data_IF_941398460158
#
_entry.id   IF_941398460158
#
_cell.length_a   1.000
_cell.length_b   1.000
_cell.length_c   1.000
_cell.angle_alpha   90.00
_cell.angle_beta   90.00
_cell.angle_gamma   90.00
#
_symmetry.space_group_name_H-M   'P 1'
#
loop_
_entity.id
_entity.type
_entity.pdbx_description
1 polymer ?
#
# COMPACT_ATOMS: atom_id res chain seq x y z
N UNK A 1 -15.85 15.51 -2.74
CA UNK A 1 -15.13 13.96 -2.95
C UNK A 1 -15.69 12.97 -3.75
N UNK A 2 -14.73 12.76 -4.55
CA UNK A 2 -15.06 12.06 -5.88
C UNK A 2 -15.38 10.51 -5.25
N UNK A 3 -16.36 10.05 -5.34
CA UNK A 3 -16.71 8.81 -5.14
C UNK A 3 -15.82 8.06 -6.05
N UNK A 4 -14.76 7.28 -5.01
CA UNK A 4 -14.06 6.56 -6.62
C UNK A 4 -15.26 4.85 -6.59
N UNK A 5 -15.62 4.80 -7.50
CA UNK A 5 -16.76 4.04 -7.78
C UNK A 5 -15.79 2.54 -7.60
N UNK A 6 -16.29 1.45 -7.27
CA UNK A 6 -15.44 0.49 -7.01
C UNK A 6 -15.67 -0.64 -7.82
N UNK A 7 -16.84 -0.49 -8.52
CA UNK A 7 -17.33 -1.30 -9.96
C UNK A 7 -17.39 -0.69 -11.23
N UNK A 8 -17.45 -0.61 -12.31
CA UNK A 8 -17.32 0.07 -13.60
C UNK A 8 -18.68 0.14 -13.96
N UNK A 9 -19.63 1.32 -15.18
CA UNK A 9 -20.60 1.17 -15.31
C UNK A 9 -21.57 -0.22 -14.92
N UNK A 10 -21.03 -1.21 -15.60
CA UNK A 10 -21.89 -2.53 -15.88
C UNK A 10 -22.06 -3.06 -14.10
N UNK A 11 -21.43 -2.62 -13.13
CA UNK A 11 -21.36 -3.09 -11.43
C UNK A 11 -20.08 -3.82 -11.57
N UNK A 12 -19.35 -4.57 -12.69
CA UNK A 12 -18.17 -5.41 -12.54
C UNK A 12 -16.67 -4.18 -11.70
N UNK A 13 -16.04 -5.06 -11.10
CA UNK A 13 -14.98 -5.39 -10.32
C UNK A 13 -14.16 -4.69 -10.95
N UNK A 14 -13.68 -3.10 -10.84
CA UNK A 14 -12.09 -2.70 -11.93
C UNK A 14 -11.05 -3.19 -11.65
N UNK A 15 -11.04 -3.68 -10.87
CA UNK A 15 -9.41 -4.44 -10.84
C UNK A 15 -9.59 -5.74 -11.25
N UNK A 16 -10.14 -6.74 -11.30
CA UNK A 16 -10.92 -7.99 -11.94
C UNK A 16 -11.04 -7.17 -13.64
N UNK A 17 -11.49 -6.83 -14.18
CA UNK A 17 -12.06 -6.21 -15.18
C UNK A 17 -9.92 -5.74 -15.71
N UNK A 18 -9.79 -5.04 -15.34
CA UNK A 18 -8.27 -4.56 -15.77
C UNK A 18 -7.13 -5.77 -15.49
N UNK A 19 -7.37 -6.81 -14.81
CA UNK A 19 -6.62 -8.18 -14.85
C UNK A 19 -7.37 -9.31 -16.01
N UNK A 20 -8.55 -9.23 -16.34
CA UNK A 20 -8.72 -9.59 -17.69
C UNK A 20 -8.09 -9.21 -18.86
N UNK A 21 -7.62 -7.86 -18.85
CA UNK A 21 -7.67 -6.89 -19.89
C UNK A 21 -8.49 -6.37 -20.63
N UNK A 22 -9.92 -6.27 -19.89
CA UNK A 22 -11.73 -5.78 -20.93
C UNK A 22 -11.64 -4.59 -20.57
N UNK A 23 -10.50 -3.76 -19.21
CA UNK A 23 -10.37 -2.54 -19.13
C UNK A 23 -8.80 -1.69 -19.17
N UNK A 24 -8.66 -1.03 -19.45
CA UNK A 24 -7.26 -0.38 -20.19
C UNK A 24 -7.07 0.36 -18.79
N UNK A 25 -5.89 0.09 -18.27
CA UNK A 25 -4.76 0.63 -17.34
C UNK A 25 -3.33 0.73 -18.04
N UNK A 26 -3.05 2.58 -18.13
CA UNK A 26 -1.81 2.72 -19.32
C UNK A 26 -0.46 2.17 -18.13
N UNK A 27 -0.54 1.83 -17.06
CA UNK A 27 1.00 2.28 -16.73
C UNK A 27 1.05 0.50 -16.03
N UNK A 28 0.50 -0.79 -16.42
CA UNK A 28 1.33 -1.98 -16.22
C UNK A 28 2.36 -1.75 -16.65
N UNK A 29 3.30 -2.72 -15.58
CA UNK A 29 4.81 -2.65 -15.73
C UNK A 29 5.30 -3.83 -15.29
N UNK A 30 4.78 -5.10 -14.21
CA UNK A 30 4.99 -6.32 -13.52
C UNK A 30 4.04 -7.02 -13.68
N UNK A 31 4.15 -8.07 -13.75
CA UNK A 31 2.85 -8.91 -13.91
C UNK A 31 3.79 -10.71 -13.76
N UNK A 32 3.07 -11.39 -13.02
CA UNK A 32 3.43 -12.83 -13.16
C UNK A 32 2.14 -13.52 -13.54
N UNK A 33 2.28 -14.93 -13.06
CA UNK A 33 0.98 -15.93 -13.14
C UNK A 33 -0.09 -15.61 -12.03
N UNK A 34 -0.05 -15.30 -11.19
CA UNK A 34 -0.70 -14.78 -10.34
C UNK A 34 -1.20 -13.46 -9.75
N UNK A 35 -0.53 -12.56 -10.26
CA UNK A 35 -0.38 -10.93 -10.12
C UNK A 35 0.26 -9.97 -10.94
N UNK A 36 -0.24 -8.97 -11.10
CA UNK A 36 0.26 -8.05 -11.54
C UNK A 36 0.09 -6.58 -10.67
N UNK A 37 0.46 -5.49 -11.11
CA UNK A 37 1.55 -4.06 -10.83
C UNK A 37 1.12 -3.38 -12.23
N UNK A 38 0.67 -2.02 -11.41
CA UNK A 38 0.81 -0.80 -12.29
C UNK A 38 0.40 0.09 -11.75
N UNK A 39 1.07 1.53 -12.54
CA UNK A 39 0.93 2.15 -11.76
C UNK A 39 -0.30 3.61 -11.37
N UNK A 40 -0.70 4.01 -10.37
CA UNK A 40 -1.93 4.45 -9.81
C UNK A 40 -2.19 6.02 -10.84
N UNK A 41 -3.64 6.00 -11.33
CA UNK A 41 -3.68 6.81 -12.11
C UNK A 41 -4.02 8.45 -11.44
N UNK A 42 -4.03 8.26 -10.15
CA UNK A 42 -3.90 9.11 -9.04
C UNK A 42 -2.66 9.21 -7.98
N UNK A 43 -1.71 9.69 -8.52
CA UNK A 43 -0.24 9.39 -8.18
C UNK A 43 -0.19 10.74 -6.69
N UNK A 44 0.04 10.19 -4.95
CA UNK A 44 0.36 11.26 -4.47
C UNK A 44 1.90 11.46 -4.50
N UNK A 45 2.36 10.37 -5.05
CA UNK A 45 4.08 10.59 -5.29
C UNK A 45 4.17 9.82 -6.48
N UNK A 46 5.59 10.36 -7.56
CA UNK A 46 5.89 9.76 -8.39
C UNK A 46 6.21 7.94 -8.58
N UNK A 47 5.68 7.05 -9.23
CA UNK A 47 5.81 5.69 -9.03
C UNK A 47 4.62 5.37 -8.35
N UNK A 48 3.63 5.99 -7.66
CA UNK A 48 2.91 5.44 -6.63
C UNK A 48 2.40 4.27 -7.38
N UNK A 49 1.89 2.71 -6.78
CA UNK A 49 2.07 1.52 -7.63
C UNK A 49 0.71 0.90 -6.69
N UNK A 50 0.03 0.27 -7.69
CA UNK A 50 -0.97 -0.33 -6.78
C UNK A 50 -0.48 -1.95 -7.50
N UNK A 51 -0.54 -3.30 -6.69
CA UNK A 51 -0.02 -4.76 -7.19
C UNK A 51 -1.39 -5.40 -6.47
N UNK A 52 -2.14 -6.33 -7.33
CA UNK A 52 -3.34 -7.15 -7.17
C UNK A 52 -3.05 -8.34 -7.32
N UNK A 53 -3.82 -9.33 -6.79
CA UNK A 53 -4.16 -10.48 -7.71
C UNK A 53 -5.26 -10.55 -8.67
N UNK A 54 -4.77 -11.44 -9.66
CA UNK A 54 -5.54 -10.91 -10.84
C UNK A 54 -6.82 -12.10 -10.76
N UNK A 55 -6.98 -12.76 -9.62
CA UNK A 55 -8.08 -13.58 -8.85
C UNK A 55 -8.60 -12.44 -7.95
N UNK A 56 -10.26 -12.60 -8.01
CA UNK A 56 -10.57 -11.42 -6.84
C UNK A 56 -10.56 -12.22 -5.50
N UNK A 57 -10.08 -11.23 -5.06
CA UNK A 57 -10.19 -11.48 -3.11
C UNK A 57 -10.76 -10.56 -2.88
N UNK A 58 -11.45 -10.60 -1.98
CA UNK A 58 -12.07 -8.91 -1.09
C UNK A 58 -11.03 -8.09 -0.60
N UNK A 59 -11.51 -7.13 -0.20
CA UNK A 59 -10.10 -5.71 0.15
C UNK A 59 -8.93 -5.96 1.15
N UNK A 60 -9.57 -7.11 1.96
CA UNK A 60 -8.94 -7.10 3.29
C UNK A 60 -7.42 -8.36 2.86
N UNK A 61 -6.13 -7.48 2.72
CA UNK A 61 -5.38 -8.18 2.55
C UNK A 61 -5.00 -8.96 3.42
N UNK A 62 -4.84 -8.69 4.86
CA UNK A 62 -4.58 -9.21 6.00
C UNK A 62 -5.81 -11.05 6.08
N UNK A 63 -6.37 -10.28 5.51
CA UNK A 63 -7.92 -11.87 5.06
C UNK A 63 -7.75 -12.60 4.46
N UNK A 64 -6.47 -12.73 3.66
CA UNK A 64 -6.20 -13.59 2.45
C UNK A 64 -5.87 -14.67 3.04
N UNK A 65 -5.98 -15.96 2.68
CA UNK A 65 -5.64 -17.19 2.23
C UNK A 65 -3.84 -17.09 2.57
N UNK A 66 -3.28 -18.32 3.51
CA UNK A 66 -1.77 -17.85 3.95
C UNK A 66 -0.79 -17.74 3.09
N UNK A 67 -0.86 -18.62 1.97
CA UNK A 67 -0.24 -19.13 0.75
C UNK A 67 -0.50 -17.62 0.19
N UNK A 68 -1.87 -17.36 -0.51
CA UNK A 68 -1.70 -16.02 -1.38
C UNK A 68 -1.07 -14.78 -0.50
N UNK A 69 -1.30 -14.88 0.48
CA UNK A 69 -0.77 -13.27 1.44
C UNK A 69 0.69 -13.58 1.60
N UNK A 70 1.52 -14.81 1.57
CA UNK A 70 2.60 -15.20 1.34
C UNK A 70 3.56 -14.90 -0.39
N UNK A 71 2.56 -14.70 -1.11
CA UNK A 71 2.88 -14.93 -2.10
C UNK A 71 2.71 -13.45 -2.52
N UNK A 72 1.54 -12.67 -2.52
CA UNK A 72 1.49 -10.98 -2.93
C UNK A 72 2.71 -10.16 -2.07
N UNK A 73 2.73 -10.61 -0.84
CA UNK A 73 4.03 -10.00 -0.10
C UNK A 73 5.59 -9.99 -0.71
N UNK A 74 5.61 -11.45 -1.70
CA UNK A 74 7.04 -11.72 -2.42
C UNK A 74 6.71 -11.21 -3.66
N UNK A 75 5.82 -11.30 -3.79
CA UNK A 75 5.77 -9.73 -5.31
C UNK A 75 5.60 -8.30 -5.04
N UNK A 76 5.20 -7.77 -3.89
CA UNK A 76 5.56 -6.56 -3.52
C UNK A 76 6.86 -6.12 -3.42
N UNK A 77 7.82 -7.13 -2.93
CA UNK A 77 9.20 -7.25 -2.50
C UNK A 77 9.37 -6.92 -4.45
N UNK A 78 9.77 -7.73 -4.98
CA UNK A 78 9.92 -7.75 -6.57
C UNK A 78 9.44 -6.42 -7.61
N UNK A 79 8.60 -5.89 -7.25
CA UNK A 79 7.68 -4.68 -7.67
C UNK A 79 8.52 -3.84 -7.07
N UNK A 80 8.79 -3.52 -5.84
CA UNK A 80 9.37 -2.49 -4.88
C UNK A 80 11.19 -2.43 -5.13
N UNK A 81 11.62 -3.75 -5.59
CA UNK A 81 13.40 -3.35 -6.50
C UNK A 81 12.85 -2.95 -7.53
N UNK A 82 12.09 -3.26 -8.22
CA UNK A 82 11.91 -2.52 -9.26
C UNK A 82 11.82 -1.21 -9.40
N UNK A 83 11.20 -0.30 -8.55
CA UNK A 83 10.56 0.94 -8.13
C UNK A 83 11.60 1.39 -7.74
N UNK A 84 13.06 0.60 -6.78
CA UNK A 84 14.19 1.12 -6.39
C UNK A 84 15.24 1.43 -7.08
N UNK A 85 15.36 0.30 -8.02
CA UNK A 85 16.41 0.38 -9.29
C UNK A 85 16.08 1.17 -10.40
N UNK A 86 15.09 1.46 -10.58
CA UNK A 86 14.64 2.55 -11.48
C UNK A 86 14.35 4.18 -10.58
N UNK A 87 14.63 4.11 -9.47
CA UNK A 87 14.59 5.40 -9.39
C UNK A 87 15.68 5.86 -8.46
N UNK A 88 16.37 6.44 -8.69
CA UNK A 88 18.13 6.91 -8.03
C UNK A 88 17.79 7.29 -6.38
N UNK A 89 17.11 8.28 -6.64
CA UNK A 89 16.96 8.97 -5.20
C UNK A 89 15.75 8.43 -3.88
N UNK A 90 15.27 6.71 -4.49
CA UNK A 90 14.25 5.88 -3.42
C UNK A 90 15.45 5.04 -3.42
N UNK A 91 15.26 5.29 -1.79
CA UNK A 91 16.21 3.74 -0.75
C UNK A 91 15.29 2.93 -0.30
N UNK A 92 13.69 3.55 -0.43
CA UNK A 92 12.72 2.84 0.86
C UNK A 92 11.65 2.77 -0.59
N UNK A 93 10.45 1.92 -0.19
CA UNK A 93 9.21 1.82 -0.64
C UNK A 93 8.51 1.73 0.57
N UNK A 94 7.57 2.35 0.49
CA UNK A 94 6.50 2.48 1.48
C UNK A 94 5.29 1.53 0.95
N UNK A 95 4.74 0.70 2.42
CA UNK A 95 3.72 -0.32 1.35
C UNK A 95 2.51 -0.82 2.69
N UNK A 96 1.46 -0.14 2.43
CA UNK A 96 0.07 0.10 2.81
C UNK A 96 -1.01 -0.95 2.32
N UNK A 97 -1.53 -1.56 3.11
CA UNK A 97 -2.93 -2.47 2.75
C UNK A 97 -4.04 -2.07 3.45
N UNK A 98 -4.83 -0.83 3.13
CA UNK A 98 -6.22 -0.52 3.79
C UNK A 98 -7.16 -0.92 3.29
N UNK A 99 -6.95 -1.66 2.19
CA UNK A 99 -8.35 -2.24 1.96
C UNK A 99 -9.59 -1.42 1.36
N UNK A 100 -9.18 0.00 1.13
CA UNK A 100 -10.63 0.81 1.08
C UNK A 100 -10.50 1.07 -0.41
N UNK A 101 -11.92 1.89 -0.64
CA UNK A 101 -12.28 2.40 -2.06
C UNK A 101 -12.51 0.93 -3.08
N UNK A 102 -11.58 0.23 -3.00
CA UNK A 102 -12.43 -0.76 -4.07
C UNK A 102 -12.07 -2.05 -3.45
N UNK A 103 -13.44 -3.01 -3.80
CA UNK A 103 -13.40 -4.38 -3.14
C UNK A 103 -12.89 -5.40 -3.89
N UNK A 104 -11.22 -5.01 -3.97
CA UNK A 104 -10.59 -6.42 -4.44
C UNK A 104 -9.13 -6.06 -4.14
N UNK A 105 -8.49 -7.14 -3.09
CA UNK A 105 -7.33 -7.21 -2.24
C UNK A 105 -6.28 -5.99 -3.68
N UNK A 106 -5.74 -5.89 -2.68
CA UNK A 106 -4.52 -4.97 -3.10
C UNK A 106 -3.40 -3.77 -2.16
N UNK A 107 -2.60 -3.89 -2.28
CA UNK A 107 -1.17 -3.38 -1.95
C UNK A 107 -0.88 -1.74 -2.92
N UNK A 108 -0.67 -0.96 -1.99
CA UNK A 108 -0.45 0.16 -2.54
C UNK A 108 1.04 0.28 -2.15
N UNK A 109 2.40 0.84 -3.12
CA UNK A 109 3.44 1.08 -2.85
C UNK A 109 3.96 2.39 -3.44
N UNK A 110 4.95 3.11 -2.77
CA UNK A 110 4.68 4.26 -2.32
C UNK A 110 6.34 4.64 -2.59
N UNK A 111 6.86 4.92 -3.65
CA UNK A 111 8.46 5.12 -3.65
C UNK A 111 8.75 6.47 -2.55
N UNK A 112 10.07 6.05 -1.74
CA UNK A 112 9.99 7.32 -0.62
C UNK A 112 11.22 8.07 -1.38
N UNK A 113 10.74 8.94 -2.34
CA UNK A 113 11.80 9.79 -2.90
C UNK A 113 12.33 10.96 -1.88
N UNK A 114 13.82 10.98 -2.55
CA UNK A 114 14.94 11.93 -1.13
C UNK A 114 15.49 10.94 -0.59
N UNK A 115 15.20 9.57 -0.05
CA UNK A 115 15.83 8.38 0.39
C UNK A 115 16.83 7.41 0.06
N UNK A 116 17.96 8.02 -1.18
CA UNK A 116 18.58 7.29 -1.92
C UNK A 116 19.90 7.57 -1.04
N UNK A 117 20.24 8.02 0.25
CA UNK A 117 21.05 8.05 1.29
C UNK A 117 20.67 6.44 1.94
N UNK A 118 19.85 5.80 2.39
CA UNK A 118 19.44 4.74 2.83
C UNK A 118 20.07 3.39 1.91
N UNK A 119 20.45 3.62 0.96
CA UNK A 119 21.18 2.59 -0.33
C UNK A 119 22.75 2.50 0.56
N UNK A 120 23.39 3.59 0.97
CA UNK A 120 24.48 3.67 1.39
C UNK A 120 24.48 3.36 2.80
N UNK A 121 23.39 2.48 3.83
CA UNK A 121 23.37 2.62 5.06
C UNK A 121 23.36 3.75 5.92
N UNK A 122 23.26 4.85 5.48
CA UNK A 122 22.90 6.20 6.16
C UNK A 122 21.26 6.15 6.58
N UNK A 123 21.03 6.33 7.67
CA UNK A 123 19.52 6.70 7.91
C UNK A 123 19.17 7.52 9.18
N UNK A 124 18.21 8.48 8.45
CA UNK A 124 17.56 9.33 8.65
C UNK A 124 16.61 9.39 9.53
N UNK A 125 15.40 9.94 10.60
CA UNK A 125 14.62 9.97 10.99
C UNK A 125 13.89 10.77 9.94
N UNK A 126 13.02 10.46 9.25
CA UNK A 126 11.90 11.89 8.70
C UNK A 126 11.03 12.27 9.93
N UNK A 127 10.87 13.52 10.43
CA UNK A 127 10.36 14.08 11.86
C UNK A 127 9.30 15.00 10.81
N UNK A 128 7.99 14.80 10.63
CA UNK A 128 6.90 15.82 10.41
C UNK A 128 6.85 16.71 11.83
N UNK A 129 6.55 17.96 11.62
CA UNK A 129 5.94 19.34 12.29
C UNK A 129 4.65 19.17 12.95
N UNK A 130 4.48 18.24 11.94
CA UNK A 130 2.68 17.70 12.76
C UNK A 130 2.85 16.71 13.32
N UNK A 131 2.36 16.76 14.69
CA UNK A 131 2.16 15.73 15.94
C UNK A 131 1.26 15.36 16.14
N UNK A 132 0.24 14.75 15.01
CA UNK A 132 -1.23 14.71 14.81
C UNK A 132 -1.56 13.12 15.49
N UNK A 133 -2.57 12.87 16.16
CA UNK A 133 -3.63 11.71 16.98
C UNK A 133 -5.06 11.90 16.69
N UNK A 134 -5.10 10.81 15.86
CA UNK A 134 -6.43 10.74 15.34
C UNK A 134 -7.41 9.53 16.02
N UNK A 135 -8.72 9.90 16.73
CA UNK A 135 -9.87 9.27 17.13
C UNK A 135 -9.77 8.05 16.59
N UNK A 136 -10.06 8.05 15.18
CA UNK A 136 -10.74 7.32 14.30
C UNK A 136 -10.09 7.58 12.84
N UNK A 137 -10.07 6.49 11.76
CA UNK A 137 -9.52 6.76 10.50
C UNK A 137 -9.70 7.79 9.66
N UNK A 138 -9.33 8.63 9.19
CA UNK A 138 -9.14 10.51 8.73
C UNK A 138 -9.33 10.32 7.25
N UNK A 139 -9.18 8.45 6.64
CA UNK A 139 -8.87 8.67 5.24
C UNK A 139 -7.84 8.10 4.47
N UNK A 140 -6.58 7.89 5.84
CA UNK A 140 -5.44 7.90 5.28
C UNK A 140 -4.26 7.08 6.34
N UNK A 141 -3.62 6.46 6.18
CA UNK A 141 -2.31 6.34 7.44
C UNK A 141 -1.27 7.18 7.65
N UNK A 142 -1.05 7.32 8.66
CA UNK A 142 0.27 8.70 8.89
C UNK A 142 1.24 7.76 9.60
N UNK A 143 2.75 7.81 8.94
CA UNK A 143 3.62 7.17 10.30
C UNK A 143 4.82 8.09 10.24
N UNK A 144 4.14 9.28 10.93
CA UNK A 144 4.71 10.43 11.67
C UNK A 144 4.10 10.09 12.93
N UNK A 145 5.21 10.44 14.10
CA UNK A 145 4.79 9.97 15.37
C UNK A 145 3.65 10.81 15.68
N UNK A 146 2.83 10.45 17.00
CA UNK A 146 1.84 11.60 17.47
C UNK A 146 2.57 11.61 19.00
N UNK A 147 1.61 12.44 19.79
CA UNK A 147 1.99 12.86 20.87
C UNK A 147 2.34 11.54 21.66
N UNK A 148 3.45 11.80 22.57
CA UNK A 148 3.86 10.59 23.75
C UNK A 148 2.76 10.02 24.94
N UNK A 149 2.39 9.22 24.49
CA UNK A 149 1.10 8.38 25.19
C UNK A 149 2.28 8.28 27.10
N UNK A 150 1.27 8.24 27.48
CA UNK A 150 1.46 7.77 29.16
C UNK A 150 1.83 6.20 29.59
N UNK A 151 3.20 5.49 30.32
CA UNK A 151 3.55 4.39 30.05
C UNK A 151 2.45 3.45 31.02
N UNK A 152 1.72 4.11 31.77
CA UNK A 152 0.04 3.84 32.41
C UNK A 152 -0.86 3.06 31.57
N UNK A 153 -0.74 4.36 30.72
CA UNK A 153 -1.86 3.93 29.53
C UNK A 153 -1.99 2.67 28.42
N UNK A 154 0.11 2.84 28.16
CA UNK A 154 0.55 1.68 27.38
C UNK A 154 0.18 0.53 27.76
N UNK A 155 0.73 0.52 29.29
CA UNK A 155 0.44 -1.10 29.51
C UNK A 155 -0.90 -1.34 29.84
N UNK A 156 -2.02 -0.66 30.57
CA UNK A 156 -3.26 -1.22 30.83
C UNK A 156 -3.70 -1.64 29.24
N UNK A 157 -3.50 -0.57 28.10
CA UNK A 157 -4.21 -1.31 26.84
C UNK A 157 -3.54 -2.77 26.44
N UNK A 158 -1.95 -2.77 26.63
CA UNK A 158 -1.04 -4.22 26.45
C UNK A 158 -1.82 -5.09 27.13
N UNK A 159 -2.18 -5.12 28.35
CA UNK A 159 -2.71 -6.12 29.45
C UNK A 159 -4.08 -6.87 28.49
N UNK A 160 -5.36 -5.43 28.29
CA UNK A 160 -6.34 -5.78 27.21
C UNK A 160 -5.93 -6.57 26.61
N UNK A 161 -4.85 -6.60 25.56
CA UNK A 161 -5.02 -7.34 24.21
C UNK A 161 -4.19 -8.44 24.67
N UNK A 162 -3.64 -8.77 25.46
CA UNK A 162 -3.16 -10.64 25.59
C UNK A 162 -4.10 -10.85 25.85
N UNK A 163 -5.48 -11.04 26.37
CA UNK A 163 -6.71 -11.97 26.23
C UNK A 163 -7.21 -12.33 25.12
#
# INVERSE_FOLDING_TARGET
>A
MTKHKSKNEEGKCVFCEIAKGNMHTPGIFWEDKDFMAFLSIFPNTKGATVLIPKKHYESDVLALPDEVLKKINLSAKKVSQILIKNFPDVGRVGLVMEGTGINHAHIKLYPMHGTGHMKKGIWKQYASHKTDYYKKYEGFVCSNDGPRESDVKIKRLAERLKK
#
